data_IF_221619386607
#
_entry.id   IF_221619386607
#
_cell.length_a   1.000
_cell.length_b   1.000
_cell.length_c   1.000
_cell.angle_alpha   90.00
_cell.angle_beta   90.00
_cell.angle_gamma   90.00
#
_symmetry.space_group_name_H-M   'P 1'
#
loop_
_entity.id
_entity.type
_entity.pdbx_description
1 polymer ?
#
# COMPACT_ATOMS: atom_id res chain seq x y z
N UNK A 1 7.79 21.41 10.21
CA UNK A 1 7.67 20.08 10.28
C UNK A 1 7.32 19.23 8.74
N UNK A 2 7.76 18.19 7.91
CA UNK A 2 7.71 17.36 7.18
C UNK A 2 6.55 17.26 6.82
N UNK A 3 5.89 17.28 5.69
CA UNK A 3 4.46 16.50 5.11
C UNK A 3 4.80 15.53 4.23
N UNK A 4 4.58 14.18 4.93
CA UNK A 4 4.79 12.79 3.97
C UNK A 4 3.68 12.89 2.82
N UNK A 5 3.65 12.67 1.04
CA UNK A 5 3.00 13.13 0.37
C UNK A 5 3.40 12.47 -0.87
N UNK A 6 4.22 11.26 -1.19
CA UNK A 6 4.70 10.59 -1.73
C UNK A 6 5.44 9.42 -0.96
N UNK A 7 4.66 8.07 -1.51
CA UNK A 7 5.29 7.12 -0.48
C UNK A 7 5.75 5.68 -1.53
N UNK A 8 7.01 5.03 -1.88
CA UNK A 8 7.09 3.34 -2.93
C UNK A 8 6.80 2.74 -1.63
N UNK A 9 6.59 1.37 -1.49
CA UNK A 9 6.66 0.60 -0.73
C UNK A 9 6.99 -0.91 -1.45
N UNK A 10 8.16 -0.90 -1.85
CA UNK A 10 8.65 -2.50 -3.10
C UNK A 10 8.47 -3.67 -2.06
N UNK A 11 8.40 -4.71 -2.57
CA UNK A 11 8.45 -5.98 -1.98
C UNK A 11 7.67 -6.72 -1.04
N UNK A 12 6.29 -5.78 -1.25
CA UNK A 12 5.34 -6.02 -0.08
C UNK A 12 4.89 -7.85 -0.69
N UNK A 13 5.12 -8.64 0.53
CA UNK A 13 5.11 -10.21 0.52
C UNK A 13 3.73 -10.64 1.05
N UNK A 14 2.62 -9.88 1.71
CA UNK A 14 1.00 -10.04 2.18
C UNK A 14 1.64 -10.65 3.56
N UNK A 15 2.28 -10.39 4.50
CA UNK A 15 2.71 -10.23 5.80
C UNK A 15 1.70 -9.06 6.86
N UNK A 16 1.56 -9.62 7.84
CA UNK A 16 0.34 -8.78 9.00
C UNK A 16 1.25 -7.51 8.79
N UNK A 17 2.23 -7.86 9.63
CA UNK A 17 3.31 -6.25 9.57
C UNK A 17 3.04 -5.35 8.30
N UNK A 18 3.24 -5.72 7.16
CA UNK A 18 3.45 -5.06 5.90
C UNK A 18 1.94 -4.03 6.12
N UNK A 19 0.71 -4.83 6.05
CA UNK A 19 -0.40 -4.64 6.15
C UNK A 19 -0.46 -3.36 7.50
N UNK A 20 -0.31 -3.45 8.68
CA UNK A 20 -0.24 -2.55 10.01
C UNK A 20 0.72 -1.56 9.63
N UNK A 21 1.71 -1.47 8.78
CA UNK A 21 2.49 -0.33 8.89
C UNK A 21 1.74 0.40 7.28
N UNK A 22 0.94 -0.11 6.63
CA UNK A 22 0.45 1.20 5.56
C UNK A 22 -0.68 1.71 6.28
N UNK A 23 -1.46 0.73 7.24
CA UNK A 23 -2.83 1.37 7.71
C UNK A 23 -2.05 2.54 8.63
N UNK A 24 -0.50 2.26 9.10
CA UNK A 24 0.15 3.47 10.09
C UNK A 24 0.28 4.64 9.12
N UNK A 25 0.89 4.30 8.07
CA UNK A 25 0.71 5.53 7.49
C UNK A 25 0.34 6.63 6.99
N UNK A 26 -1.08 5.75 6.20
CA UNK A 26 -2.52 6.06 5.89
C UNK A 26 -3.25 6.93 6.60
N UNK A 27 -3.49 6.75 8.22
CA UNK A 27 -3.72 7.16 9.13
C UNK A 27 -2.88 8.53 9.89
N UNK A 28 -1.14 8.33 9.63
CA UNK A 28 -0.67 8.94 10.13
C UNK A 28 0.35 10.51 9.53
N UNK A 29 -0.06 10.53 8.31
CA UNK A 29 0.23 11.38 7.49
C UNK A 29 -1.33 11.86 6.69
N UNK A 30 -2.24 12.97 7.13
CA UNK A 30 -3.42 13.33 6.41
C UNK A 30 -2.72 14.25 5.32
N UNK A 31 -1.56 13.94 4.87
CA UNK A 31 -0.95 15.17 3.71
C UNK A 31 -0.56 14.39 2.65
N UNK A 32 -0.88 12.56 2.96
CA UNK A 32 -0.44 11.86 1.63
C UNK A 32 -1.18 11.78 0.63
N UNK A 33 -0.38 11.92 -0.72
CA UNK A 33 -1.75 11.87 -1.98
C UNK A 33 -1.59 11.01 -2.60
N UNK A 34 -0.30 10.27 -2.57
CA UNK A 34 0.14 9.14 -3.78
C UNK A 34 0.88 8.17 -3.03
N UNK A 35 0.06 6.78 -2.66
CA UNK A 35 1.19 5.77 -2.24
C UNK A 35 1.17 4.36 -3.64
N UNK A 36 2.47 4.36 -3.95
CA UNK A 36 2.81 2.84 -4.67
C UNK A 36 3.29 1.76 -4.05
N UNK A 37 2.63 1.01 -4.50
CA UNK A 37 2.75 -0.35 -4.10
C UNK A 37 3.22 -1.39 -4.97
N UNK A 38 4.20 -2.10 -4.57
CA UNK A 38 4.73 -3.03 -5.45
C UNK A 38 4.65 -4.50 -4.98
N UNK A 39 4.03 -4.90 -5.36
CA UNK A 39 4.30 -6.10 -5.09
C UNK A 39 5.54 -7.31 -5.34
N UNK A 40 5.47 -8.23 -3.99
CA UNK A 40 6.37 -9.37 -4.26
C UNK A 40 6.49 -10.21 -5.47
N UNK A 41 7.37 -10.49 -6.19
CA UNK A 41 6.94 -11.52 -7.20
C UNK A 41 6.60 -13.11 -6.84
N UNK A 42 6.90 -13.23 -6.10
CA UNK A 42 6.04 -14.57 -5.19
C UNK A 42 4.97 -14.22 -4.22
N UNK A 43 4.05 -13.06 -4.61
CA UNK A 43 2.92 -12.93 -3.56
C UNK A 43 2.02 -13.89 -4.35
N UNK A 44 0.91 -14.71 -3.60
CA UNK A 44 -0.09 -15.49 -4.35
C UNK A 44 -0.87 -14.40 -4.96
N UNK A 45 -1.50 -14.98 -6.15
CA UNK A 45 -2.58 -13.96 -6.75
C UNK A 45 -4.00 -13.70 -5.28
N UNK A 46 -4.41 -14.76 -4.72
CA UNK A 46 -5.53 -14.69 -3.74
C UNK A 46 -4.90 -13.85 -2.92
N UNK A 47 -3.66 -14.06 -2.11
CA UNK A 47 -3.42 -12.96 -0.93
C UNK A 47 -3.08 -12.17 -1.47
N UNK A 48 -2.90 -11.41 -2.80
CA UNK A 48 -2.52 -9.69 -3.40
C UNK A 48 -4.38 -9.69 -3.02
N UNK A 49 -5.33 -10.29 -3.38
CA UNK A 49 -6.73 -10.18 -3.83
C UNK A 49 -7.19 -9.69 -2.34
N UNK A 50 -6.53 -10.66 -1.41
CA UNK A 50 -7.13 -10.03 0.02
C UNK A 50 -6.07 -9.14 1.00
N UNK A 51 -5.27 -8.42 0.14
CA UNK A 51 -4.87 -7.60 0.79
C UNK A 51 -5.43 -6.13 -0.04
N UNK A 52 -5.60 -6.21 -0.99
CA UNK A 52 -6.34 -5.14 -1.62
C UNK A 52 -7.48 -4.71 -1.15
N UNK A 53 -8.60 -5.93 -1.22
CA UNK A 53 -10.19 -5.92 -0.61
C UNK A 53 -9.69 -5.07 1.02
N UNK A 54 -9.44 -5.98 2.04
CA UNK A 54 -8.39 -5.04 3.01
C UNK A 54 -8.14 -3.66 3.01
N UNK A 55 -7.32 -3.82 2.44
CA UNK A 55 -6.78 -1.91 2.03
C UNK A 55 -7.90 -0.85 1.22
N UNK A 56 -8.80 -1.31 0.05
CA UNK A 56 -9.85 -0.72 0.19
C UNK A 56 -10.99 -0.86 1.22
N UNK A 57 -11.26 -1.53 2.29
CA UNK A 57 -11.73 -1.22 3.52
C UNK A 57 -11.48 -0.28 4.18
N UNK A 58 -10.14 0.16 3.76
CA UNK A 58 -9.50 1.43 4.80
C UNK A 58 -10.31 2.32 4.80
N UNK A 59 -10.79 3.60 5.73
CA UNK A 59 -11.58 5.01 5.11
C UNK A 59 -10.53 5.83 4.71
N UNK A 60 -9.88 5.94 3.41
CA UNK A 60 -8.78 6.74 3.03
C UNK A 60 -9.99 8.12 3.09
N UNK A 61 -8.59 9.06 3.57
CA UNK A 61 -9.13 10.35 2.86
C UNK A 61 -9.22 9.89 1.14
N UNK A 62 -10.28 11.08 1.12
CA UNK A 62 -10.36 11.46 -0.87
C UNK A 62 -9.59 11.62 -1.29
N UNK A 63 -8.71 12.26 -0.96
CA UNK A 63 -7.02 12.82 -1.62
C UNK A 63 -5.62 12.05 -1.87
N UNK A 64 -6.39 10.78 -1.09
CA UNK A 64 -4.98 9.32 -1.03
C UNK A 64 -5.33 8.97 -2.67
N UNK A 65 -4.88 8.41 -3.36
CA UNK A 65 -4.70 7.66 -4.52
C UNK A 65 -3.71 6.14 -4.23
N UNK A 66 -3.87 5.27 -4.27
CA UNK A 66 -3.56 3.70 -3.82
C UNK A 66 -3.02 3.01 -5.71
N UNK A 67 -2.14 3.10 -5.99
CA UNK A 67 -1.43 2.27 -7.00
C UNK A 67 -0.86 1.20 -6.63
N UNK A 68 -1.17 -0.26 -7.42
CA UNK A 68 -0.79 -1.79 -7.25
C UNK A 68 0.05 -1.95 -8.64
N UNK A 69 1.09 -2.06 -8.39
CA UNK A 69 1.75 -2.98 -9.62
C UNK A 69 2.73 -4.41 -9.44
N UNK A 70 2.28 -5.18 -10.33
CA UNK A 70 3.43 -6.26 -9.99
C UNK A 70 4.98 -6.01 -10.45
N UNK A 71 5.67 -6.37 -9.71
CA UNK A 71 7.41 -6.32 -10.37
C UNK A 71 7.42 -7.02 -11.51
N UNK A 72 7.65 -6.09 -12.64
CA UNK A 72 7.58 -6.67 -13.93
C UNK A 72 9.51 -6.94 -14.46
N UNK A 73 10.22 -7.90 -13.65
CA UNK A 73 11.37 -8.15 -13.82
C UNK A 73 10.98 -9.41 -14.61
N UNK A 74 11.43 -9.61 -16.04
CA UNK A 74 11.61 -10.09 -16.67
C UNK A 74 12.88 -10.77 -16.84
#
# INVERSE_FOLDING_TARGET
MGKLRLIKLTNISSFVPEFEFIQFLLFSSPSLVTMSIVEHPELEPVEALRITKRLLQLRLSSAVSIDFSSDSTT
#
